data_IF_949830674251
#
_entry.id   IF_949830674251
#
_cell.length_a   1.000
_cell.length_b   1.000
_cell.length_c   1.000
_cell.angle_alpha   90.00
_cell.angle_beta   90.00
_cell.angle_gamma   90.00
#
_symmetry.space_group_name_H-M   'P 1'
#
loop_
_entity.id
_entity.type
_entity.pdbx_description
1 polymer ?
#
# COMPACT_ATOMS: atom_id res chain seq x y z
N UNK A 1 -18.06 -4.14 -8.80
CA UNK A 1 -17.45 -5.23 -9.09
C UNK A 1 -16.25 -4.72 -8.76
N UNK A 2 -15.68 -4.92 -7.43
CA UNK A 2 -14.47 -4.76 -6.77
C UNK A 2 -13.14 -5.49 -8.19
N UNK A 3 -13.27 -6.41 -8.70
CA UNK A 3 -12.57 -6.99 -9.50
C UNK A 3 -12.15 -6.57 -10.90
N UNK A 4 -11.28 -6.01 -11.62
CA UNK A 4 -11.39 -4.89 -12.83
C UNK A 4 -10.98 -5.54 -13.71
N UNK A 5 -10.05 -7.26 -13.14
CA UNK A 5 -9.41 -8.14 -14.25
C UNK A 5 -8.24 -7.00 -14.74
N UNK A 6 -7.59 -5.89 -14.31
CA UNK A 6 -6.58 -5.20 -15.12
C UNK A 6 -5.91 -5.61 -14.39
N UNK A 7 -4.19 -6.03 -15.11
CA UNK A 7 -2.88 -6.67 -14.77
C UNK A 7 -2.26 -5.63 -15.54
N UNK A 8 -1.53 -4.93 -14.47
CA UNK A 8 0.08 -3.43 -14.38
C UNK A 8 0.93 -4.54 -14.17
N UNK A 9 2.01 -4.52 -15.50
CA UNK A 9 3.76 -4.91 -15.02
C UNK A 9 4.36 -3.35 -13.90
N UNK A 10 5.02 -3.96 -12.87
CA UNK A 10 5.40 -2.49 -12.36
C UNK A 10 6.67 -3.59 -11.33
N UNK A 11 7.33 -2.21 -11.23
CA UNK A 11 8.88 -2.70 -10.85
C UNK A 11 8.26 -2.56 -9.12
N UNK A 12 9.06 -3.66 -8.41
CA UNK A 12 8.54 -3.55 -7.12
C UNK A 12 9.72 -3.91 -6.22
N UNK A 13 9.73 -3.28 -4.76
CA UNK A 13 11.24 -4.26 -4.27
C UNK A 13 10.50 -5.30 -3.31
N UNK A 14 11.51 -6.14 -3.62
CA UNK A 14 11.99 -7.03 -1.97
C UNK A 14 12.11 -7.09 -0.93
N UNK A 15 11.39 -6.42 -0.17
CA UNK A 15 11.91 -5.95 1.36
C UNK A 15 11.46 -7.21 2.41
N UNK A 16 13.05 -8.14 2.76
CA UNK A 16 12.84 -8.74 4.45
C UNK A 16 12.63 -7.93 5.36
N UNK A 17 13.03 -6.52 5.68
CA UNK A 17 12.66 -5.99 6.56
C UNK A 17 11.32 -5.61 6.90
N UNK A 18 10.02 -5.55 6.22
CA UNK A 18 8.68 -5.07 6.11
C UNK A 18 7.90 -6.30 6.55
N UNK A 19 7.52 -5.98 7.71
CA UNK A 19 6.12 -6.87 8.15
C UNK A 19 5.03 -6.79 7.36
N UNK A 20 4.64 -6.35 6.09
CA UNK A 20 3.58 -7.05 5.29
C UNK A 20 3.42 -6.03 4.20
N UNK A 21 3.15 -6.61 3.16
CA UNK A 21 3.31 -5.79 1.52
C UNK A 21 2.55 -4.39 1.69
N UNK A 22 3.04 -3.29 1.51
CA UNK A 22 2.41 -2.15 0.87
C UNK A 22 2.69 -1.77 -0.17
N UNK A 23 2.02 -0.77 -0.70
CA UNK A 23 2.31 0.14 -1.93
C UNK A 23 1.99 1.35 -1.66
N UNK A 24 2.79 2.26 -2.77
CA UNK A 24 2.46 3.51 -2.80
C UNK A 24 0.91 4.20 -2.80
N UNK A 25 0.68 5.02 -1.96
CA UNK A 25 -0.71 5.91 -2.27
C UNK A 25 -0.36 6.81 -3.39
N UNK A 26 0.44 7.02 -3.93
CA UNK A 26 0.40 7.93 -5.35
C UNK A 26 -0.11 7.39 -5.99
N UNK A 27 1.05 6.19 -6.54
CA UNK A 27 0.43 5.20 -7.52
C UNK A 27 -1.21 4.59 -7.49
N UNK A 28 -1.74 4.17 -6.08
CA UNK A 28 -3.12 3.49 -6.08
C UNK A 28 -4.30 4.73 -6.21
N UNK A 29 -4.00 6.04 -6.16
CA UNK A 29 -4.48 7.45 -6.69
C UNK A 29 -4.60 7.49 -8.17
N UNK A 30 -3.52 7.30 -8.85
CA UNK A 30 -3.20 7.60 -10.05
C UNK A 30 -4.03 6.52 -11.22
N UNK A 31 -3.68 4.95 -10.31
CA UNK A 31 -4.20 4.32 -11.36
C UNK A 31 -5.81 3.97 -10.68
N UNK A 32 -6.38 4.93 -9.98
CA UNK A 32 -7.67 4.88 -9.52
C UNK A 32 -8.06 3.64 -9.01
N UNK A 33 -7.22 2.51 -7.90
CA UNK A 33 -7.57 1.74 -7.43
C UNK A 33 -8.74 1.71 -6.13
N UNK A 34 -9.81 0.98 -6.13
CA UNK A 34 -10.47 1.00 -4.94
C UNK A 34 -10.04 0.53 -4.16
N UNK A 35 -10.02 1.57 -3.02
CA UNK A 35 -9.43 1.54 -1.10
C UNK A 35 -10.50 1.02 -0.26
N UNK A 36 -10.32 0.50 0.53
CA UNK A 36 -10.79 0.14 1.66
C UNK A 36 -10.56 1.12 3.24
N UNK A 37 -11.09 2.13 3.98
CA UNK A 37 -10.30 2.32 5.28
C UNK A 37 -10.26 1.02 6.22
N UNK A 38 -8.95 1.06 6.63
CA UNK A 38 -8.83 -0.04 7.97
C UNK A 38 -9.49 0.62 9.18
N UNK A 39 -10.51 -0.25 10.28
CA UNK A 39 -10.65 0.64 11.15
C UNK A 39 -9.59 1.49 12.47
N UNK A 40 -8.15 0.73 12.15
CA UNK A 40 -7.37 1.69 12.78
C UNK A 40 -5.57 1.43 12.29
N UNK A 41 -5.36 2.85 11.90
CA UNK A 41 -4.36 3.20 10.92
C UNK A 41 -3.20 2.29 11.60
N UNK A 42 -2.17 1.97 10.45
CA UNK A 42 -1.05 1.17 10.96
C UNK A 42 -0.19 2.11 10.97
N UNK A 43 0.65 2.76 12.03
CA UNK A 43 2.04 3.36 11.91
C UNK A 43 2.74 2.98 11.17
N UNK A 44 3.54 3.81 10.41
CA UNK A 44 4.84 3.29 9.39
C UNK A 44 6.15 3.95 10.02
N UNK A 45 6.87 3.53 10.58
CA UNK A 45 8.17 3.66 10.75
C UNK A 45 9.35 3.45 9.84
N UNK A 46 10.02 4.16 9.41
CA UNK A 46 11.62 4.57 8.96
C UNK A 46 12.31 3.58 8.98
N UNK A 47 13.79 3.24 8.49
CA UNK A 47 14.10 1.67 8.85
C UNK A 47 15.25 2.59 10.15
N UNK A 48 15.18 3.60 10.72
CA UNK A 48 15.84 4.15 11.56
C UNK A 48 15.25 4.51 12.47
N UNK A 49 13.84 3.91 12.67
CA UNK A 49 13.18 4.12 13.64
C UNK A 49 12.02 5.66 13.74
N UNK A 50 12.28 6.27 12.91
CA UNK A 50 11.27 7.55 13.01
C UNK A 50 10.21 7.23 12.35
N UNK A 51 8.84 8.29 12.40
CA UNK A 51 7.43 7.96 11.89
C UNK A 51 8.05 8.38 10.16
N UNK A 52 7.17 7.64 9.55
CA UNK A 52 7.20 8.01 8.04
C UNK A 52 6.62 8.91 7.87
N UNK A 53 7.47 10.25 7.41
CA UNK A 53 6.53 11.55 6.72
C UNK A 53 5.20 11.86 5.83
N UNK A 54 5.00 10.65 5.11
CA UNK A 54 3.63 10.43 4.62
C UNK A 54 2.61 10.26 5.52
N UNK A 55 3.05 9.41 6.53
CA UNK A 55 2.46 9.37 7.74
C UNK A 55 2.04 7.96 7.97
N UNK A 56 0.60 7.34 8.69
CA UNK A 56 -0.18 6.47 8.47
C UNK A 56 -0.61 5.45 7.51
N UNK A 57 -1.14 4.14 7.45
CA UNK A 57 -1.80 3.65 6.69
C UNK A 57 -3.10 3.16 6.77
N UNK A 58 -3.55 3.98 6.14
CA UNK A 58 -4.70 4.10 6.50
C UNK A 58 -6.45 3.36 5.86
N UNK A 59 -5.83 2.79 4.77
CA UNK A 59 -6.60 2.17 3.55
C UNK A 59 -5.88 0.85 3.22
N UNK A 60 -6.44 -0.16 2.80
CA UNK A 60 -6.06 -1.31 1.88
C UNK A 60 -6.95 -1.61 0.51
N UNK A 61 -5.96 -1.97 -0.01
CA UNK A 61 -6.56 -3.15 -1.37
C UNK A 61 -6.33 -4.32 -1.74
N UNK A 62 -6.90 -4.66 -2.24
CA UNK A 62 -7.32 -6.49 -2.45
C UNK A 62 -6.54 -6.70 -3.96
N UNK A 63 -5.15 -6.82 -4.51
CA UNK A 63 -4.63 -7.34 -5.58
C UNK A 63 -4.80 -8.38 -6.15
N UNK A 64 -4.99 -9.10 -7.20
CA UNK A 64 -4.41 -10.50 -7.51
C UNK A 64 -3.33 -10.53 -8.37
N UNK A 65 -1.94 -11.41 -7.75
CA UNK A 65 -0.80 -11.78 -8.04
C UNK A 65 -0.99 -13.58 -8.80
#
# INVERSE_FOLDING_TARGET
MLDTLQTETVEALLDSGCTGSCIDSQFVKDKRYETRKIPRPIPVYNADGTLNKNGAINEFVTLLM
#
